data_IF_891280238212
#
_entry.id   IF_891280238212
#
_cell.length_a   1.000
_cell.length_b   1.000
_cell.length_c   1.000
_cell.angle_alpha   90.00
_cell.angle_beta   90.00
_cell.angle_gamma   90.00
#
_symmetry.space_group_name_H-M   'P 1'
#
loop_
_entity.id
_entity.type
_entity.pdbx_description
1 polymer ?
#
# COMPACT_ATOMS: atom_id res chain seq x y z
N UNK A 1 -35.13 27.94 -50.99
CA UNK A 1 -34.27 26.43 -51.93
C UNK A 1 -32.98 27.59 -51.38
N UNK A 2 -32.09 27.54 -50.10
CA UNK A 2 -30.32 27.56 -50.32
C UNK A 2 -29.93 26.91 -49.32
N UNK A 3 -29.49 25.66 -49.70
CA UNK A 3 -28.78 24.84 -48.55
C UNK A 3 -26.99 25.59 -48.71
N UNK A 4 -27.13 25.80 -47.33
CA UNK A 4 -25.76 26.11 -47.20
C UNK A 4 -24.47 25.05 -47.21
N UNK A 5 -24.02 24.52 -48.05
CA UNK A 5 -23.47 23.44 -47.87
C UNK A 5 -21.79 24.11 -46.94
N UNK A 6 -21.47 24.13 -45.80
CA UNK A 6 -20.79 23.91 -44.79
C UNK A 6 -19.49 22.75 -45.21
N UNK A 7 -18.30 23.14 -46.03
CA UNK A 7 -17.64 22.14 -46.54
C UNK A 7 -16.05 22.23 -45.53
N UNK A 8 -16.18 21.48 -44.48
CA UNK A 8 -15.17 21.13 -43.36
C UNK A 8 -13.71 20.33 -44.27
N UNK A 9 -12.79 21.36 -44.93
CA UNK A 9 -11.88 21.11 -45.32
C UNK A 9 -10.99 20.51 -44.03
N UNK A 10 -10.51 18.93 -43.95
CA UNK A 10 -9.99 18.52 -43.09
C UNK A 10 -8.58 18.67 -43.80
N UNK A 11 -7.24 18.79 -42.69
CA UNK A 11 -5.96 19.01 -43.46
C UNK A 11 -5.53 17.55 -43.22
N UNK A 12 -5.15 16.48 -44.14
CA UNK A 12 -4.96 15.88 -44.12
C UNK A 12 -2.58 15.63 -44.12
N UNK A 13 -2.70 15.53 -42.29
CA UNK A 13 -1.69 15.71 -41.90
C UNK A 13 -1.28 13.74 -42.09
N UNK A 14 -0.40 13.70 -42.77
CA UNK A 14 0.10 12.06 -43.34
C UNK A 14 1.01 11.23 -41.96
N UNK A 15 0.39 10.91 -40.80
CA UNK A 15 0.50 10.03 -40.15
C UNK A 15 0.36 8.81 -40.19
N UNK A 16 1.58 7.99 -40.66
CA UNK A 16 1.16 6.58 -41.11
C UNK A 16 -0.10 5.83 -40.87
N UNK A 17 -0.54 5.48 -42.65
CA UNK A 17 -2.05 4.33 -42.42
C UNK A 17 -2.19 3.09 -41.54
N UNK A 18 -1.63 2.94 -40.72
CA UNK A 18 -2.13 1.54 -39.97
C UNK A 18 -3.26 2.23 -38.38
N UNK A 19 -3.12 3.31 -38.16
CA UNK A 19 -3.75 3.98 -37.13
C UNK A 19 -5.20 4.07 -37.48
N UNK A 20 -6.65 3.57 -36.54
CA UNK A 20 -8.01 3.82 -36.55
C UNK A 20 -8.19 5.42 -37.00
N UNK A 21 -9.63 5.50 -37.19
CA UNK A 21 -10.19 6.81 -37.59
C UNK A 21 -9.83 7.54 -36.37
N UNK A 22 -9.38 9.12 -36.23
CA UNK A 22 -9.54 9.77 -35.24
C UNK A 22 -10.74 9.41 -34.30
N UNK A 23 -10.71 9.70 -32.83
CA UNK A 23 -11.63 9.34 -31.77
C UNK A 23 -12.81 10.31 -32.23
N UNK A 24 -12.82 11.81 -32.58
CA UNK A 24 -13.41 12.60 -32.95
C UNK A 24 -14.78 12.62 -33.70
N UNK A 25 -13.80 11.66 -34.93
CA UNK A 25 -14.71 11.31 -35.95
C UNK A 25 -15.72 9.83 -36.07
N UNK A 26 -15.12 9.41 -35.08
CA UNK A 26 -16.00 7.93 -34.50
C UNK A 26 -17.01 8.75 -33.21
N UNK A 27 -16.63 9.81 -32.75
CA UNK A 27 -17.97 10.47 -31.87
C UNK A 27 -18.80 10.97 -32.66
N UNK A 28 -18.74 11.52 -33.76
CA UNK A 28 -19.68 12.59 -34.75
C UNK A 28 -20.11 11.59 -35.27
N UNK A 29 -20.10 10.58 -35.67
CA UNK A 29 -20.69 9.53 -36.45
C UNK A 29 -21.35 9.27 -35.28
N UNK A 30 -21.24 8.45 -34.22
CA UNK A 30 -22.35 8.21 -33.15
C UNK A 30 -23.25 8.84 -33.02
N UNK A 31 -22.90 10.89 -32.94
CA UNK A 31 -24.03 11.45 -32.72
C UNK A 31 -25.01 11.57 -33.93
N UNK A 32 -24.40 11.85 -34.95
CA UNK A 32 -25.19 11.64 -36.22
C UNK A 32 -26.07 10.59 -35.95
N UNK A 33 -25.76 9.00 -36.14
CA UNK A 33 -26.53 8.04 -35.63
C UNK A 33 -27.85 8.10 -34.99
N UNK A 34 -27.35 8.78 -33.63
CA UNK A 34 -28.37 8.64 -32.50
C UNK A 34 -29.15 10.05 -32.79
N UNK A 35 -29.31 11.01 -33.82
CA UNK A 35 -29.87 12.57 -34.07
C UNK A 35 -29.46 13.39 -32.72
N UNK A 36 -28.08 13.58 -31.76
CA UNK A 36 -27.56 13.99 -31.13
C UNK A 36 -27.06 15.30 -31.27
N UNK A 37 -27.44 16.05 -30.60
CA UNK A 37 -26.79 18.12 -30.82
C UNK A 37 -25.50 17.64 -30.05
N UNK A 38 -24.80 18.46 -29.77
CA UNK A 38 -23.04 19.11 -29.42
C UNK A 38 -23.15 18.29 -27.64
N UNK A 39 -24.28 19.04 -27.43
CA UNK A 39 -24.03 18.68 -25.73
C UNK A 39 -25.03 17.33 -25.22
N UNK A 40 -25.75 17.17 -26.09
CA UNK A 40 -26.32 15.64 -25.46
C UNK A 40 -25.67 14.71 -25.16
N UNK A 41 -25.83 13.57 -24.23
CA UNK A 41 -24.79 12.44 -23.74
C UNK A 41 -25.37 11.32 -24.73
N UNK A 42 -24.56 10.80 -25.56
CA UNK A 42 -24.21 9.31 -26.55
C UNK A 42 -25.05 8.34 -25.15
N UNK A 43 -26.05 7.73 -25.46
CA UNK A 43 -26.29 6.14 -24.84
C UNK A 43 -25.26 5.06 -25.39
N UNK A 44 -24.81 4.34 -24.35
CA UNK A 44 -23.59 3.68 -25.11
C UNK A 44 -24.36 2.49 -25.29
N UNK A 45 -25.71 2.00 -25.01
CA UNK A 45 -26.45 0.75 -25.40
C UNK A 45 -27.19 0.97 -26.23
N UNK A 46 -26.90 2.08 -27.03
CA UNK A 46 -27.45 2.41 -28.67
C UNK A 46 -26.62 2.69 -29.79
N UNK A 47 -25.08 1.92 -29.16
CA UNK A 47 -24.01 2.03 -29.96
C UNK A 47 -23.59 0.45 -29.91
N UNK A 48 -23.38 0.35 -31.62
CA UNK A 48 -23.91 -1.06 -32.48
C UNK A 48 -22.05 -1.58 -32.21
N UNK A 49 -22.05 -2.99 -31.63
CA UNK A 49 -20.32 -3.38 -31.36
C UNK A 49 -19.58 -3.31 -31.93
N UNK A 50 -19.31 -3.15 -33.27
CA UNK A 50 -18.41 -2.76 -34.42
C UNK A 50 -18.03 -1.34 -34.14
N UNK A 51 -18.85 -0.11 -33.81
CA UNK A 51 -18.59 1.23 -33.33
C UNK A 51 -17.78 1.47 -32.48
N UNK A 52 -18.05 0.25 -31.25
CA UNK A 52 -17.44 0.33 -29.85
C UNK A 52 -16.25 -0.07 -30.14
N UNK A 53 -15.89 -1.33 -31.05
CA UNK A 53 -14.74 -1.81 -31.54
C UNK A 53 -14.25 -0.72 -32.63
N UNK A 54 -14.38 0.07 -33.38
CA UNK A 54 -13.62 1.18 -34.37
C UNK A 54 -13.18 2.04 -32.71
N UNK A 55 -14.18 2.57 -31.84
CA UNK A 55 -14.13 3.71 -30.75
C UNK A 55 -12.47 3.24 -30.00
N UNK A 56 -12.47 1.92 -30.00
CA UNK A 56 -11.46 1.32 -28.78
C UNK A 56 -10.54 1.53 -29.36
N UNK A 57 -10.30 0.98 -30.67
CA UNK A 57 -9.07 1.10 -31.18
C UNK A 57 -8.17 2.63 -31.48
N UNK A 58 -9.21 3.19 -31.66
CA UNK A 58 -8.74 5.04 -31.86
C UNK A 58 -8.21 5.22 -30.65
N UNK A 59 -9.40 5.42 -29.00
CA UNK A 59 -8.50 5.13 -28.11
C UNK A 59 -7.14 4.32 -28.02
N UNK A 60 -6.60 3.28 -27.85
CA UNK A 60 -5.52 2.78 -27.70
C UNK A 60 -4.63 3.52 -28.30
N UNK A 61 -4.68 4.15 -30.12
CA UNK A 61 -4.07 4.93 -30.28
C UNK A 61 -3.45 5.78 -30.26
N UNK A 62 -4.58 6.40 -29.49
CA UNK A 62 -4.39 7.87 -28.75
C UNK A 62 -3.50 7.63 -27.37
N UNK A 63 -3.46 6.72 -26.93
CA UNK A 63 -2.73 6.28 -25.77
C UNK A 63 -1.16 5.14 -25.87
N UNK A 64 -0.91 5.08 -26.80
CA UNK A 64 0.07 4.42 -27.47
C UNK A 64 0.38 4.44 -28.77
N UNK A 65 0.51 5.76 -29.24
CA UNK A 65 0.94 6.33 -30.54
C UNK A 65 2.09 5.38 -31.26
N UNK A 66 3.00 4.56 -30.93
CA UNK A 66 3.49 3.63 -31.32
C UNK A 66 2.73 2.52 -31.86
N UNK A 67 3.15 2.42 -32.91
CA UNK A 67 2.54 1.40 -33.88
C UNK A 67 3.06 -0.08 -33.47
N UNK A 68 4.26 -0.11 -33.33
CA UNK A 68 4.59 -1.48 -33.19
C UNK A 68 4.92 -1.57 -31.88
N UNK A 69 4.14 -0.94 -31.12
CA UNK A 69 3.94 -1.12 -29.31
C UNK A 69 2.22 -1.54 -29.71
N UNK A 70 1.70 -1.10 -30.08
CA UNK A 70 0.17 -1.34 -30.71
C UNK A 70 -0.31 -2.60 -30.82
N UNK A 71 0.59 -3.06 -32.33
CA UNK A 71 0.44 -4.29 -33.23
C UNK A 71 1.18 -5.21 -31.72
N UNK A 72 2.28 -5.34 -30.85
CA UNK A 72 2.67 -6.44 -30.19
C UNK A 72 1.73 -6.53 -28.91
N UNK A 73 0.85 -5.06 -28.35
CA UNK A 73 -0.10 -5.40 -27.55
C UNK A 73 -1.37 -6.41 -27.91
N UNK A 74 -1.46 -5.97 -29.39
CA UNK A 74 -2.99 -6.48 -30.11
C UNK A 74 -2.25 -8.23 -30.41
N UNK A 75 -1.56 -8.56 -30.46
CA UNK A 75 -0.86 -9.83 -30.66
C UNK A 75 -0.68 -10.64 -29.28
N UNK A 76 -0.63 -9.96 -28.16
CA UNK A 76 -0.33 -10.70 -26.77
C UNK A 76 -1.81 -10.73 -26.26
N UNK A 77 -3.04 -9.82 -26.64
CA UNK A 77 -3.91 -10.33 -26.57
C UNK A 77 -4.80 -11.05 -27.61
N UNK A 78 -4.32 -12.31 -28.36
CA UNK A 78 -4.78 -13.14 -29.34
C UNK A 78 -4.69 -12.51 -30.93
N UNK A 79 -4.25 -11.28 -31.39
CA UNK A 79 -3.91 -11.14 -32.63
C UNK A 79 -4.89 -10.59 -32.78
N UNK A 80 -5.16 -9.43 -33.97
CA UNK A 80 -6.21 -8.52 -35.33
C UNK A 80 -7.49 -9.86 -35.53
N UNK A 81 -8.03 -9.15 -35.18
CA UNK A 81 -9.45 -10.24 -35.60
C UNK A 81 -9.73 -11.16 -34.51
N UNK A 82 -8.92 -11.60 -33.46
CA UNK A 82 -9.67 -12.37 -32.44
C UNK A 82 -10.53 -11.66 -31.59
N UNK A 83 -11.41 -12.60 -30.96
CA UNK A 83 -12.51 -12.47 -30.05
C UNK A 83 -12.20 -11.79 -28.99
N UNK A 84 -11.23 -12.00 -28.68
CA UNK A 84 -10.81 -11.48 -27.63
C UNK A 84 -10.42 -9.81 -27.54
N UNK A 85 -9.34 -9.67 -28.68
CA UNK A 85 -8.92 -8.61 -28.77
C UNK A 85 -10.28 -7.79 -29.49
N UNK A 86 -11.32 -8.04 -30.02
CA UNK A 86 -12.36 -7.51 -30.54
C UNK A 86 -13.23 -6.99 -29.28
N UNK A 87 -13.11 -7.80 -28.35
CA UNK A 87 -14.18 -7.71 -27.30
C UNK A 87 -13.70 -6.80 -26.09
N UNK A 88 -12.00 -6.72 -25.87
CA UNK A 88 -11.43 -5.97 -25.40
C UNK A 88 -11.47 -3.92 -25.85
N UNK A 89 -11.26 -4.24 -27.50
CA UNK A 89 -11.99 -2.92 -28.10
C UNK A 89 -13.19 -2.55 -27.44
N UNK A 90 -14.54 -3.31 -28.00
CA UNK A 90 -15.77 -2.78 -27.37
C UNK A 90 -15.92 -2.64 -26.54
N UNK A 91 -14.71 -2.77 -25.02
CA UNK A 91 -15.08 -2.67 -24.17
C UNK A 91 -14.39 -1.49 -23.56
N UNK A 92 -13.02 -0.85 -24.19
CA UNK A 92 -12.84 0.25 -24.27
C UNK A 92 -13.33 0.89 -24.68
N UNK A 93 -14.30 1.31 -25.77
CA UNK A 93 -15.06 2.33 -26.41
C UNK A 93 -16.06 2.37 -25.42
N UNK A 94 -16.95 1.49 -25.08
CA UNK A 94 -18.11 1.47 -24.38
C UNK A 94 -17.65 2.14 -22.94
N UNK A 95 -16.47 2.15 -22.40
CA UNK A 95 -15.80 2.53 -20.86
C UNK A 95 -16.04 4.34 -21.29
N UNK A 96 -15.19 4.53 -22.40
CA UNK A 96 -14.83 6.30 -22.78
C UNK A 96 -16.41 6.58 -23.00
N UNK A 97 -17.14 6.46 -23.92
CA UNK A 97 -18.34 6.80 -23.68
C UNK A 97 -19.27 6.77 -22.02
N UNK A 98 -18.78 6.46 -21.31
CA UNK A 98 -19.53 6.42 -19.94
C UNK A 98 -19.16 7.47 -19.13
N UNK A 99 -17.86 7.93 -19.58
CA UNK A 99 -16.77 8.76 -19.05
C UNK A 99 -15.75 7.85 -17.72
N UNK A 100 -16.31 6.48 -17.79
CA UNK A 100 -15.39 5.61 -16.77
C UNK A 100 -13.99 5.43 -16.74
N UNK A 101 -13.49 7.40 -16.68
CA UNK A 101 -11.99 6.99 -16.84
C UNK A 101 -11.56 5.51 -16.01
N UNK A 102 -12.07 4.81 -15.01
CA UNK A 102 -11.49 4.06 -14.02
C UNK A 102 -11.56 2.38 -14.61
N UNK A 103 -12.17 2.02 -15.83
CA UNK A 103 -12.53 0.86 -16.04
C UNK A 103 -11.88 0.04 -16.74
N UNK A 104 -10.06 0.32 -16.77
CA UNK A 104 -9.32 -0.74 -17.53
C UNK A 104 -8.06 -0.69 -16.36
N UNK A 105 -8.21 0.14 -15.72
CA UNK A 105 -7.07 -0.09 -14.40
C UNK A 105 -7.91 -0.62 -12.90
N UNK A 106 -8.86 -0.27 -12.83
CA UNK A 106 -9.54 0.23 -11.50
C UNK A 106 -10.44 -0.93 -11.26
N UNK A 107 -10.87 -2.31 -11.57
CA UNK A 107 -11.47 -2.94 -11.26
C UNK A 107 -12.06 -4.29 -11.66
N UNK A 108 -11.66 -4.28 -13.03
CA UNK A 108 -12.66 -6.15 -13.62
C UNK A 108 -11.74 -6.96 -14.85
N UNK A 109 -10.40 -6.67 -14.67
CA UNK A 109 -9.45 -7.59 -16.02
C UNK A 109 -8.52 -7.63 -14.84
N UNK A 110 -8.44 -7.96 -13.81
CA UNK A 110 -7.84 -8.66 -13.18
C UNK A 110 -8.95 -9.42 -11.93
N UNK A 111 -8.75 -10.80 -12.46
CA UNK A 111 -8.14 -11.96 -11.98
C UNK A 111 -8.43 -13.33 -13.12
N UNK A 112 -7.27 -12.94 -14.11
CA UNK A 112 -6.61 -14.43 -14.58
C UNK A 112 -5.64 -14.89 -14.83
N UNK A 113 -4.38 -13.81 -14.29
CA UNK A 113 -2.99 -13.90 -14.59
C UNK A 113 -2.16 -13.26 -13.40
N UNK A 114 -2.90 -13.44 -11.61
CA UNK A 114 -2.42 -13.27 -10.88
C UNK A 114 -3.12 -12.81 -9.21
N UNK A 115 -3.29 -14.72 -9.40
CA UNK A 115 -4.36 -15.35 -8.26
C UNK A 115 -3.15 -15.67 -6.84
N UNK A 116 -2.37 -15.28 -6.96
CA UNK A 116 -1.54 -15.63 -6.13
C UNK A 116 0.25 -14.76 -5.36
N UNK A 117 -0.31 -13.34 -5.37
CA UNK A 117 0.90 -12.69 -4.91
C UNK A 117 0.70 -11.40 -4.45
N UNK A 118 -0.56 -10.87 -4.51
CA UNK A 118 -1.49 -9.60 -3.91
C UNK A 118 -2.25 -9.84 -3.03
N UNK A 119 -2.31 -10.77 -2.02
CA UNK A 119 -3.30 -11.01 -0.93
C UNK A 119 -2.81 -11.70 0.00
N UNK A 120 -1.23 -10.55 0.66
CA UNK A 120 -0.76 -10.80 1.45
C UNK A 120 -0.43 -9.59 1.99
N UNK A 121 -0.51 -8.92 1.88
CA UNK A 121 -0.47 -7.09 2.59
C UNK A 121 -1.80 -6.88 3.63
N UNK A 122 -2.70 -7.64 3.23
CA UNK A 122 -3.96 -7.07 4.88
C UNK A 122 -3.44 -8.35 5.66
N UNK A 123 -2.98 -9.38 5.81
CA UNK A 123 -3.15 -10.37 6.81
C UNK A 123 -1.99 -9.98 7.48
N UNK A 124 -0.57 -9.12 7.49
CA UNK A 124 0.27 -8.66 8.19
C UNK A 124 -0.03 -7.81 9.23
N UNK A 125 -1.08 -6.50 9.07
CA UNK A 125 -1.33 -5.77 9.71
C UNK A 125 -2.77 -6.48 10.74
N UNK A 126 -2.97 -7.04 10.49
CA UNK A 126 -4.22 -8.15 11.95
C UNK A 126 -2.81 -8.51 12.76
N UNK A 127 -2.16 -9.26 12.71
CA UNK A 127 -1.13 -9.97 13.57
C UNK A 127 -0.12 -8.96 13.74
N UNK A 128 0.45 -7.91 12.90
CA UNK A 128 1.48 -6.78 13.50
C UNK A 128 1.30 -6.25 14.89
N UNK A 129 -0.06 -6.33 14.78
CA UNK A 129 -0.41 -5.28 16.22
C UNK A 129 -0.24 -6.38 17.51
N UNK A 130 -0.43 -7.01 17.40
CA UNK A 130 -0.47 -8.10 18.41
C UNK A 130 1.21 -8.73 18.58
N UNK A 131 2.04 -9.00 17.77
CA UNK A 131 3.21 -9.01 17.94
C UNK A 131 4.09 -7.72 18.44
N UNK A 132 3.44 -6.52 18.32
CA UNK A 132 4.11 -4.91 18.94
C UNK A 132 3.31 -5.16 20.43
N UNK A 133 2.13 -5.79 20.76
CA UNK A 133 2.00 -5.78 22.14
C UNK A 133 2.59 -6.88 22.50
N UNK A 134 2.68 -7.88 22.72
CA UNK A 134 3.73 -8.75 22.85
C UNK A 134 4.88 -8.56 23.46
N UNK A 135 5.98 -7.46 22.28
CA UNK A 135 7.10 -6.87 22.26
C UNK A 135 6.99 -6.18 23.45
N UNK A 136 6.14 -5.28 23.18
CA UNK A 136 5.81 -4.09 24.93
C UNK A 136 5.68 -4.63 25.87
N UNK A 137 5.08 -5.57 26.23
CA UNK A 137 4.72 -6.17 27.42
C UNK A 137 5.94 -6.97 27.65
N UNK A 138 6.42 -7.88 26.92
CA UNK A 138 7.96 -8.30 27.46
C UNK A 138 9.35 -7.16 27.80
N UNK A 139 9.47 -5.90 27.08
CA UNK A 139 9.94 -5.22 27.55
C UNK A 139 9.40 -3.99 28.58
N UNK A 140 8.23 -4.21 28.61
CA UNK A 140 8.04 -3.43 30.31
C UNK A 140 7.96 -4.84 31.41
N UNK A 141 8.00 -5.86 31.21
CA UNK A 141 8.50 -6.71 32.34
C UNK A 141 10.57 -6.79 32.43
N UNK A 142 11.19 -6.46 31.37
CA UNK A 142 12.49 -6.25 31.38
C UNK A 142 12.89 -5.27 32.16
N UNK A 143 12.05 -3.80 31.74
CA UNK A 143 12.08 -2.49 32.31
C UNK A 143 12.02 -2.62 34.22
N UNK A 144 10.55 -3.29 34.90
CA UNK A 144 10.35 -3.82 35.76
C UNK A 144 11.00 -4.33 36.59
N UNK A 145 11.44 -5.66 35.88
CA UNK A 145 12.63 -6.44 36.34
C UNK A 145 14.00 -5.97 37.16
N UNK A 146 14.22 -4.82 35.46
CA UNK A 146 15.37 -4.23 35.70
C UNK A 146 15.69 -3.16 37.01
N UNK A 147 14.02 -2.21 37.45
CA UNK A 147 13.88 -1.11 38.36
C UNK A 147 14.00 -2.38 39.72
N UNK A 148 13.81 -3.15 39.82
CA UNK A 148 13.30 -4.16 41.00
C UNK A 148 14.47 -4.69 41.08
N UNK A 149 15.28 -5.16 40.29
CA UNK A 149 16.77 -5.44 40.58
C UNK A 149 17.94 -3.90 41.02
N UNK A 150 17.39 -3.34 40.54
CA UNK A 150 18.34 -2.33 41.16
C UNK A 150 18.01 -1.44 42.36
N UNK A 151 17.19 -1.38 42.47
CA UNK A 151 16.94 -0.94 43.96
C UNK A 151 16.83 -2.02 44.84
N UNK A 152 17.44 -3.60 44.40
CA UNK A 152 17.71 -4.72 45.40
C UNK A 152 19.43 -4.64 45.41
N UNK A 153 20.09 -3.64 44.54
CA UNK A 153 21.25 -3.05 44.63
C UNK A 153 21.63 -1.98 45.18
N UNK A 154 20.39 -1.15 45.37
CA UNK A 154 21.30 0.09 46.41
C UNK A 154 20.14 -0.16 47.71
N UNK A 155 19.07 -1.22 47.74
CA UNK A 155 18.69 -1.45 49.41
C UNK A 155 19.68 -2.65 50.29
N UNK A 156 21.37 -3.13 49.65
CA UNK A 156 22.23 -3.12 50.28
C UNK A 156 23.60 -2.97 50.80
N UNK A 157 23.13 -0.94 51.19
CA UNK A 157 24.87 -0.22 51.33
C UNK A 157 23.88 1.00 52.48
N UNK A 158 23.06 0.32 53.48
CA UNK A 158 22.38 1.09 54.46
C UNK A 158 21.95 -0.14 55.42
N UNK A 159 22.28 -0.29 56.20
CA UNK A 159 21.32 -0.90 58.13
C UNK A 159 21.49 -2.17 58.22
N UNK A 160 22.32 -2.97 58.23
CA UNK A 160 22.60 -4.21 59.29
C UNK A 160 23.97 -4.11 60.19
N UNK A 161 24.24 -3.61 61.14
CA UNK A 161 25.44 -3.91 62.04
C UNK A 161 24.95 -5.31 62.63
N UNK A 162 25.30 -6.54 61.97
CA UNK A 162 24.97 -7.54 62.71
C UNK A 162 26.39 -8.38 62.42
N UNK A 163 27.91 -8.09 62.51
CA UNK A 163 28.84 -8.66 63.23
C UNK A 163 28.66 -9.31 64.44
N UNK A 164 28.79 -10.46 64.45
CA UNK A 164 29.13 -10.87 65.69
C UNK A 164 29.35 -9.99 66.93
N UNK A 165 28.84 -9.98 67.73
CA UNK A 165 28.77 -8.73 69.61
C UNK A 165 30.13 -8.64 69.40
N UNK A 166 31.31 -9.39 69.41
CA UNK A 166 32.32 -9.42 69.55
C UNK A 166 33.34 -8.15 69.02
N UNK A 167 33.01 -8.33 67.34
CA UNK A 167 33.44 -8.08 66.32
C UNK A 167 33.22 -6.32 66.47
N UNK A 168 32.00 -5.94 67.19
CA UNK A 168 31.65 -4.76 67.30
C UNK A 168 32.41 -3.95 68.48
N UNK A 169 32.72 -5.05 69.56
CA UNK A 169 33.53 -4.41 71.17
C UNK A 169 34.83 -4.57 70.84
N UNK A 170 35.19 -5.28 69.83
CA UNK A 170 37.06 -4.93 69.40
C UNK A 170 37.43 -3.98 68.43
N UNK A 171 36.08 -3.67 67.45
CA UNK A 171 36.21 -2.22 66.67
C UNK A 171 36.39 -1.02 67.39
N UNK A 172 35.21 -0.98 68.84
CA UNK A 172 35.54 0.22 69.73
C UNK A 172 36.44 -0.18 71.08
N UNK A 173 37.45 -0.95 71.11
CA UNK A 173 38.59 -1.27 72.30
C UNK A 173 39.80 -0.52 70.72
N UNK A 174 40.16 -0.80 69.69
CA UNK A 174 40.61 -0.55 68.80
C UNK A 174 40.74 1.03 68.58
N UNK A 175 39.30 1.82 68.95
CA UNK A 175 39.15 3.23 68.97
C UNK A 175 39.71 3.91 69.89
N UNK A 176 40.01 2.88 71.01
CA UNK A 176 40.26 3.58 72.18
C UNK A 176 38.58 4.24 73.27
N UNK A 177 37.67 3.83 72.41
CA UNK A 177 36.19 3.88 72.62
C UNK A 177 36.04 3.21 74.54
N UNK A 178 36.42 2.30 74.66
CA UNK A 178 36.38 1.31 75.21
C UNK A 178 37.76 0.92 76.61
N UNK A 179 37.90 0.93 77.78
CA UNK A 179 38.96 0.42 78.45
C UNK A 179 39.24 -1.14 77.96
N UNK A 180 40.49 -2.17 78.17
CA UNK A 180 40.82 -3.15 77.86
C UNK A 180 39.66 -4.13 79.15
N UNK A 181 39.36 -3.55 80.16
CA UNK A 181 38.41 -4.07 81.21
C UNK A 181 37.18 -4.84 81.03
N UNK A 182 37.13 -3.34 79.80
CA UNK A 182 35.49 -3.16 79.39
C UNK A 182 35.34 -4.22 77.85
N UNK A 183 36.11 -4.34 77.48
CA UNK A 183 36.45 -5.18 76.45
C UNK A 183 36.19 -6.76 76.91
N UNK A 184 37.40 -6.89 77.84
CA UNK A 184 37.67 -8.77 78.42
C UNK A 184 36.13 -9.21 79.05
N UNK A 185 35.24 -8.21 79.90
CA UNK A 185 34.11 -8.48 80.51
C UNK A 185 33.01 -8.87 79.23
N UNK A 186 32.74 -7.88 78.22
CA UNK A 186 32.00 -8.35 77.09
C UNK A 186 32.45 -9.73 76.26
N UNK A 187 33.87 -9.75 76.35
CA UNK A 187 34.38 -11.25 75.63
C UNK A 187 34.05 -12.17 76.62
N UNK A 188 33.73 -12.41 77.93
CA UNK A 188 33.33 -13.60 78.49
C UNK A 188 32.16 -13.67 78.44
N UNK A 189 30.59 -12.48 78.74
CA UNK A 189 29.64 -12.51 78.66
C UNK A 189 29.10 -12.98 77.58
N UNK A 190 30.00 -13.06 76.33
CA UNK A 190 29.37 -13.40 74.75
C UNK A 190 30.23 -14.69 74.39
N UNK A 191 30.52 -15.53 75.01
CA UNK A 191 31.04 -16.77 75.00
C UNK A 191 30.93 -17.95 75.83
#
# INVERSE_FOLDING_TARGET
>A
MIFSSVIYLYADTGVDDKHGKPVDVIIQKIREKQGLGPDEKIDPRNVSNIVLEELGEAIMSVMHPDSGQHELMDNMMGGEGSKSLSSMHRRMGYSYIRGDSGGMMGGSFMPMMGGSMMGNRFGYFSYGWIIILLVALIIFGIILYLVIRSQKSLGKAGGTHHGPPLIIAQRRYALGQITKEKYETIKRDLK
#
